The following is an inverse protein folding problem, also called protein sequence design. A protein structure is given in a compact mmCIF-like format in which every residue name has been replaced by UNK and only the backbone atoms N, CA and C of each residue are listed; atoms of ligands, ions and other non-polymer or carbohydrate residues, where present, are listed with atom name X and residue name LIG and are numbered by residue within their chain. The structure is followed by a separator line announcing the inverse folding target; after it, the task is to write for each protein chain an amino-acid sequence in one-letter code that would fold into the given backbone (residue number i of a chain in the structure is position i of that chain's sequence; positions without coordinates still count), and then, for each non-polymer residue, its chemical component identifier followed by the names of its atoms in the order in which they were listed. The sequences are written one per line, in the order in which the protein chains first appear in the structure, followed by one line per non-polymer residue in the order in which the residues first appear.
data_IF_845543965320
#
_entry.id   IF_845543965320
#
_cell.length_a   1.000
_cell.length_b   1.000
_cell.length_c   1.000
_cell.angle_alpha   90.00
_cell.angle_beta   90.00
_cell.angle_gamma   90.00
#
_symmetry.space_group_name_H-M   'P 1'
#
loop_
_entity.id
_entity.type
_entity.pdbx_description
1 polymer ?
#
# COMPACT_ATOMS: atom_id res chain seq x y z
N UNK A 1 -18.89 -23.22 -18.33
CA UNK A 1 -17.45 -23.05 -17.57
C UNK A 1 -17.88 -21.66 -17.80
N UNK A 2 -18.27 -21.09 -16.76
CA UNK A 2 -18.57 -19.42 -16.76
C UNK A 2 -18.41 -18.93 -15.00
N UNK A 3 -18.87 -20.20 -14.32
CA UNK A 3 -19.41 -19.51 -12.71
C UNK A 3 -18.46 -18.97 -11.42
N UNK A 4 -17.08 -19.85 -11.94
CA UNK A 4 -16.01 -19.03 -10.90
C UNK A 4 -14.93 -17.84 -11.16
N UNK A 5 -14.89 -17.56 -12.38
CA UNK A 5 -14.77 -15.82 -12.91
C UNK A 5 -15.31 -14.86 -11.83
N UNK A 6 -16.98 -15.04 -11.99
CA UNK A 6 -17.37 -14.27 -11.46
C UNK A 6 -17.56 -14.01 -9.64
N UNK A 7 -17.45 -15.57 -9.15
CA UNK A 7 -17.21 -15.73 -7.92
C UNK A 7 -16.14 -14.94 -7.29
N UNK A 8 -15.03 -15.46 -7.98
CA UNK A 8 -13.51 -14.51 -7.44
C UNK A 8 -13.93 -13.37 -7.60
N UNK A 9 -14.10 -12.76 -8.53
CA UNK A 9 -13.95 -10.95 -8.48
C UNK A 9 -15.32 -10.74 -7.50
N UNK A 10 -16.36 -11.38 -7.01
CA UNK A 10 -17.46 -10.96 -6.31
C UNK A 10 -16.40 -10.79 -4.77
N UNK A 11 -15.44 -12.39 -4.10
CA UNK A 11 -14.60 -12.28 -3.22
C UNK A 11 -13.64 -11.16 -3.19
N UNK A 12 -12.73 -10.67 -4.52
CA UNK A 12 -12.06 -9.53 -4.44
C UNK A 12 -12.77 -8.00 -3.83
N UNK A 13 -13.91 -8.18 -4.79
CA UNK A 13 -14.72 -6.65 -4.40
C UNK A 13 -15.18 -6.40 -2.96
N UNK A 14 -15.41 -8.30 -2.48
CA UNK A 14 -15.90 -7.88 -0.83
C UNK A 14 -14.39 -7.48 0.16
N UNK A 15 -13.63 -8.20 -0.09
CA UNK A 15 -12.02 -8.10 0.57
C UNK A 15 -11.71 -6.49 -0.10
N UNK A 16 -12.33 -6.26 -0.95
CA UNK A 16 -11.43 -4.62 -1.49
C UNK A 16 -12.78 -3.40 -0.13
N UNK A 17 -14.37 -3.99 -0.19
CA UNK A 17 -14.90 -3.40 0.22
C UNK A 17 -14.67 -3.15 1.86
N UNK A 18 -14.45 -4.14 2.22
CA UNK A 18 -13.72 -4.64 4.38
C UNK A 18 -12.90 -3.68 4.19
N UNK A 19 -11.79 -3.45 3.12
CA UNK A 19 -10.21 -3.04 3.71
C UNK A 19 -10.60 -1.67 3.24
N UNK A 20 -11.39 -1.10 2.66
CA UNK A 20 -12.13 0.41 2.69
C UNK A 20 -12.48 0.84 3.57
N UNK A 21 -13.18 -0.04 4.98
CA UNK A 21 -13.98 0.03 5.75
C UNK A 21 -13.04 0.10 7.11
N UNK A 22 -11.64 -0.25 6.61
CA UNK A 22 -10.80 -0.27 7.70
C UNK A 22 -9.69 0.77 7.52
N UNK A 23 -9.72 1.24 6.08
CA UNK A 23 -8.91 2.62 5.83
C UNK A 23 -8.96 3.79 7.55
N UNK A 24 -9.91 4.15 7.26
CA UNK A 24 -10.05 5.12 8.42
C UNK A 24 -9.40 5.26 9.88
N UNK A 25 -9.73 3.52 10.33
CA UNK A 25 -9.65 3.22 11.77
C UNK A 25 -7.81 2.58 12.08
N UNK A 26 -6.88 2.63 10.11
CA UNK A 26 -6.02 2.32 10.56
C UNK A 26 -4.58 4.22 10.30
N UNK A 27 -5.21 4.86 10.12
CA UNK A 27 -5.65 6.43 9.57
C UNK A 27 -5.24 6.77 11.10
N UNK A 28 -6.30 6.45 11.92
CA UNK A 28 -6.27 6.85 13.46
C UNK A 28 -5.69 6.46 14.65
N UNK A 29 -5.78 5.20 14.09
CA UNK A 29 -4.28 4.36 14.65
C UNK A 29 -2.85 5.01 14.29
N UNK A 30 -2.58 5.40 13.14
CA UNK A 30 -1.00 6.03 12.82
C UNK A 30 -0.88 7.90 13.63
N UNK A 31 -2.32 8.31 13.54
CA UNK A 31 -2.59 9.36 14.03
C UNK A 31 -2.66 9.51 16.03
N UNK A 32 -2.68 8.01 16.53
CA UNK A 32 -2.82 7.93 17.77
C UNK A 32 -0.86 8.18 18.13
N UNK A 33 -0.34 7.37 16.91
CA UNK A 33 1.44 7.32 17.67
C UNK A 33 2.07 8.47 17.16
N UNK A 34 0.97 9.86 17.02
CA UNK A 34 2.13 10.89 16.29
C UNK A 34 2.05 11.59 17.36
N UNK A 35 1.08 11.15 18.39
CA UNK A 35 1.26 12.31 19.96
C UNK A 35 2.43 11.52 20.61
N UNK A 36 2.74 10.23 20.08
CA UNK A 36 4.37 10.17 21.17
C UNK A 36 5.16 10.43 19.70
N UNK A 37 5.28 10.80 19.00
CA UNK A 37 6.52 11.31 17.96
C UNK A 37 6.64 12.76 17.73
N UNK A 38 7.22 13.21 19.36
CA UNK A 38 7.70 14.76 19.51
C UNK A 38 8.86 14.78 19.90
N UNK A 39 9.85 15.91 19.66
CA UNK A 39 11.12 16.55 19.94
C UNK A 39 11.37 15.94 21.64
N UNK A 40 10.47 16.28 22.19
CA UNK A 40 10.53 16.33 24.16
C UNK A 40 9.99 14.67 24.66
N UNK A 41 9.93 13.90 23.90
CA UNK A 41 9.41 12.56 24.36
C UNK A 41 10.95 11.65 24.63
N UNK A 42 10.09 10.77 25.93
CA UNK A 42 11.32 10.14 25.90
C UNK A 42 11.90 8.94 24.76
N UNK A 43 13.48 8.59 24.76
CA UNK A 43 13.88 8.05 23.51
C UNK A 43 13.18 6.93 22.88
N UNK A 44 12.84 5.73 24.53
CA UNK A 44 12.33 4.77 23.98
C UNK A 44 10.50 4.84 23.72
N UNK A 45 9.82 5.69 24.12
CA UNK A 45 8.33 5.77 23.89
C UNK A 45 8.42 6.93 22.31
N UNK A 46 9.52 7.53 21.74
CA UNK A 46 9.36 7.65 20.45
C UNK A 46 10.03 6.36 19.65
N UNK A 47 10.99 5.70 19.70
CA UNK A 47 11.01 4.55 19.23
C UNK A 47 10.40 3.88 18.83
N UNK A 48 9.87 3.10 20.01
CA UNK A 48 8.63 2.40 19.93
C UNK A 48 6.97 3.24 18.94
N UNK A 49 7.49 4.40 19.13
CA UNK A 49 5.93 4.71 18.24
C UNK A 49 6.22 4.94 16.97
N UNK A 50 7.65 4.96 16.22
CA UNK A 50 8.36 5.09 14.68
C UNK A 50 8.04 3.96 14.75
N UNK A 51 8.60 2.71 14.92
CA UNK A 51 8.21 1.60 15.05
C UNK A 51 6.92 1.32 14.60
N UNK A 52 5.65 1.10 15.34
CA UNK A 52 4.48 0.91 15.37
C UNK A 52 4.00 1.87 14.33
N UNK A 53 4.41 2.90 13.57
CA UNK A 53 4.09 3.82 12.40
C UNK A 53 4.51 3.15 11.22
N UNK A 54 5.54 2.49 11.48
CA UNK A 54 6.77 1.65 10.43
C UNK A 54 6.11 0.85 9.79
N UNK A 55 5.82 0.03 11.01
CA UNK A 55 5.36 -1.46 10.60
C UNK A 55 3.27 -1.31 10.53
N UNK A 56 2.62 -0.35 10.45
CA UNK A 56 1.58 -0.24 9.63
C UNK A 56 1.32 0.88 8.72
N UNK A 57 2.48 1.69 8.23
CA UNK A 57 2.64 1.88 6.68
C UNK A 57 3.06 0.83 5.97
N UNK A 58 4.24 0.01 6.52
CA UNK A 58 4.17 -1.38 5.95
C UNK A 58 3.06 -2.20 5.49
N UNK A 59 2.04 -2.96 6.10
CA UNK A 59 1.18 -2.96 6.05
C UNK A 59 0.14 -2.33 5.17
N UNK A 60 -0.25 -1.01 5.20
CA UNK A 60 -0.51 -0.54 4.34
C UNK A 60 -0.10 -0.28 2.73
N UNK A 61 0.93 -0.43 2.49
CA UNK A 61 1.26 -0.08 1.40
C UNK A 61 1.14 -1.48 0.62
N UNK A 62 1.56 -3.14 1.53
CA UNK A 62 0.64 -4.27 0.65
C UNK A 62 -0.72 -4.43 0.86
N UNK A 63 -1.52 -3.90 1.68
CA UNK A 63 -2.50 -3.92 1.67
C UNK A 63 -3.56 -3.10 0.63
N UNK A 64 -3.30 -2.22 0.69
CA UNK A 64 -3.45 -0.70 -0.36
C UNK A 64 -3.00 -1.11 -1.67
N UNK A 65 -2.00 -1.45 -2.08
CA UNK A 65 -0.99 -2.23 -3.42
C UNK A 65 -2.00 -3.41 -3.99
N UNK A 66 -2.79 -4.45 -3.03
CA UNK A 66 -3.44 -5.26 -3.41
C UNK A 66 -4.68 -5.37 -3.99
N UNK A 67 -4.92 -4.18 -3.52
CA UNK A 67 -6.65 -3.53 -3.19
C UNK A 67 -6.82 -2.54 -4.11
N UNK A 68 -5.80 -2.21 -4.89
CA UNK A 68 -6.41 -1.14 -6.31
C UNK A 68 -6.33 -0.01 -5.68
N UNK A 69 -5.66 0.27 -4.18
CA UNK A 69 -5.88 1.63 -3.42
C UNK A 69 -4.26 2.41 -3.97
N UNK A 70 -3.80 2.48 -5.32
CA UNK A 70 -2.81 3.10 -4.94
C UNK A 70 -2.18 4.28 -4.63
N UNK A 71 -2.55 5.23 -4.86
CA UNK A 71 -2.89 6.53 -4.55
C UNK A 71 -1.74 6.65 -2.80
N UNK A 72 -2.97 5.48 -2.12
CA UNK A 72 -2.97 5.76 -0.74
C UNK A 72 -1.59 4.78 -0.31
N UNK A 73 -1.25 3.60 -1.23
CA UNK A 73 0.16 2.79 -1.18
C UNK A 73 0.95 3.47 -1.13
N UNK A 74 1.30 4.62 -2.13
CA UNK A 74 2.21 5.59 -2.75
C UNK A 74 2.75 6.75 -1.32
N UNK A 75 1.25 7.12 -1.00
CA UNK A 75 1.51 7.50 0.15
C UNK A 75 2.13 7.32 1.55
N UNK A 76 1.57 6.02 1.77
CA UNK A 76 2.16 5.29 2.92
C UNK A 76 3.57 4.81 2.44
N UNK A 77 4.31 4.51 1.28
CA UNK A 77 5.82 4.49 1.00
C UNK A 77 6.36 5.67 1.37
N UNK A 78 5.74 6.55 1.54
CA UNK A 78 6.83 7.88 2.28
C UNK A 78 6.78 7.62 3.68
N UNK A 79 5.47 7.56 4.03
CA UNK A 79 5.58 7.74 5.37
C UNK A 79 6.69 6.43 6.23
N UNK A 80 6.37 5.41 5.57
CA UNK A 80 7.51 4.79 6.11
C UNK A 80 8.78 4.30 6.12
N UNK A 81 9.09 5.30 4.50
CA UNK A 81 10.63 5.25 4.00
C UNK A 81 11.21 6.32 5.39
N UNK A 82 10.46 8.00 5.82
CA UNK A 82 10.68 8.49 6.76
C UNK A 82 11.08 7.67 8.53
N UNK A 83 10.20 7.01 8.69
CA UNK A 83 10.02 6.04 10.16
C UNK A 83 11.52 5.26 9.08
N UNK A 84 11.91 4.17 8.58
CA UNK A 84 13.00 3.88 8.35
C UNK A 84 14.28 4.45 8.84
N UNK A 85 14.50 5.84 8.03
CA UNK A 85 15.54 6.74 7.80
C UNK A 85 15.66 7.50 9.77
N UNK A 86 14.39 7.45 10.59
CA UNK A 86 14.84 7.80 11.54
C UNK A 86 15.71 6.71 12.80
N UNK A 87 14.68 5.62 12.14
CA UNK A 87 15.47 4.09 12.86
C UNK A 87 16.59 3.63 13.20
N UNK A 88 17.15 3.79 11.65
CA UNK A 88 18.66 3.70 11.08
C UNK A 88 19.82 4.27 12.08
N UNK A 89 19.49 5.19 13.01
CA UNK A 89 20.76 5.75 13.88
C UNK A 89 19.65 5.80 15.30
N UNK A 90 20.27 6.04 16.37
CA UNK A 90 19.80 6.39 17.94
C UNK A 90 19.60 8.15 18.45
N UNK A 91 20.44 8.68 17.14
CA UNK A 91 20.08 10.09 17.37
C UNK A 91 18.86 10.47 17.08
N UNK A 92 18.25 11.81 17.34
CA UNK A 92 17.22 12.52 17.40
C UNK A 92 17.00 13.27 15.71
N UNK A 93 16.00 12.72 15.02
CA UNK A 93 16.08 13.14 13.60
C UNK A 93 16.05 14.83 14.12
N UNK A 94 16.00 15.53 12.63
CA UNK A 94 16.11 17.14 12.92
C UNK A 94 15.07 17.68 12.82
N UNK A 95 14.24 19.18 13.72
CA UNK A 95 12.92 19.31 13.29
C UNK A 95 12.42 19.49 12.52
N UNK A 96 12.76 19.37 10.81
CA UNK A 96 12.43 19.13 9.65
C UNK A 96 11.39 17.97 9.54
N UNK A 97 12.29 17.31 10.21
CA UNK A 97 11.81 15.52 9.90
C UNK A 97 10.47 15.07 10.79
N UNK A 98 10.24 16.10 11.63
CA UNK A 98 8.88 15.57 12.35
C UNK A 98 7.81 16.68 11.80
N UNK A 99 7.62 17.43 10.66
CA UNK A 99 7.12 18.61 9.69
C UNK A 99 6.67 17.58 8.77
N UNK A 100 7.86 16.80 8.15
CA UNK A 100 7.41 15.75 7.26
C UNK A 100 6.89 14.76 7.34
N UNK A 101 7.17 14.24 8.75
CA UNK A 101 6.17 13.35 9.08
C UNK A 101 4.87 13.59 9.33
N UNK A 102 4.60 14.60 10.04
CA UNK A 102 2.85 15.27 9.84
C UNK A 102 2.60 15.58 8.84
N UNK A 103 3.08 15.99 7.75
CA UNK A 103 2.66 15.86 5.90
C UNK A 103 2.07 15.06 5.59
N UNK A 104 3.31 13.77 5.46
CA UNK A 104 2.97 12.84 5.10
C UNK A 104 1.78 11.76 5.28
N UNK A 105 1.22 11.65 6.78
CA UNK A 105 -0.03 11.54 7.34
C UNK A 105 -1.05 11.95 7.27
N UNK A 106 -1.35 13.74 7.14
CA UNK A 106 -1.80 14.23 6.50
C UNK A 106 -2.19 13.89 5.02
N UNK A 107 -1.49 13.66 4.65
CA UNK A 107 -1.55 13.29 3.12
C UNK A 107 -2.13 12.11 3.02
N UNK A 108 -2.04 11.10 3.60
CA UNK A 108 -2.76 10.30 3.67
C UNK A 108 -4.27 10.05 3.83
N UNK A 109 -4.62 10.86 4.97
CA UNK A 109 -5.62 11.05 5.13
C UNK A 109 -6.64 11.70 4.16
N UNK A 110 -6.16 12.75 3.91
CA UNK A 110 -6.91 13.66 2.54
C UNK A 110 -6.89 12.88 1.45
N UNK A 111 -5.97 12.17 1.27
CA UNK A 111 -6.30 10.76 -0.06
C UNK A 111 -7.03 9.78 0.48
N UNK A 112 -7.59 9.74 1.46
CA UNK A 112 -8.37 8.52 1.88
C UNK A 112 -9.45 9.20 2.07
N UNK A 113 -10.17 10.39 2.08
CA UNK A 113 -11.16 11.21 2.09
C UNK A 113 -11.68 11.46 0.58
N UNK A 114 -10.74 11.93 -0.09
CA UNK A 114 -10.75 11.99 -1.43
C UNK A 114 -11.19 10.54 -2.39
N UNK A 115 -10.60 9.65 -2.00
CA UNK A 115 -10.46 8.25 -2.49
C UNK A 115 -12.19 7.67 -1.93
N UNK A 116 -12.66 8.06 -1.28
CA UNK A 116 -13.80 7.24 -0.69
C UNK A 116 -15.35 8.36 -0.71
N UNK A 117 -14.99 9.09 -1.81
CA UNK A 117 -16.15 10.28 -2.12
C UNK A 117 -16.43 9.77 -4.07
N UNK A 118 -15.50 9.04 -4.80
CA UNK A 118 -15.34 8.69 -6.04
C UNK A 118 -16.59 7.07 -6.05
N UNK A 119 -18.00 6.94 -6.51
CA UNK A 119 -18.38 6.07 -7.16
C UNK A 119 -17.38 5.65 -8.52
N UNK A 120 -16.71 4.11 -8.64
CA UNK A 120 -16.33 3.19 -9.20
C UNK A 120 -16.38 3.90 -10.97
N UNK A 121 -14.98 4.27 -10.83
CA UNK A 121 -13.91 4.30 -12.52
C UNK A 121 -13.40 3.15 -12.39
N UNK A 122 -14.23 2.18 -13.23
CA UNK A 122 -12.86 0.96 -13.99
C UNK A 122 -12.30 2.10 -15.15
N UNK A 123 -10.97 2.30 -14.96
CA UNK A 123 -9.85 2.90 -15.88
C UNK A 123 -8.72 2.40 -15.02
N UNK A 124 -8.47 0.90 -15.61
CA UNK A 124 -7.57 0.73 -16.71
C UNK A 124 -6.75 2.00 -17.17
N UNK A 125 -6.34 2.50 -16.38
CA UNK A 125 -4.64 3.29 -17.07
C UNK A 125 -4.15 2.84 -15.68
N UNK A 126 -3.73 2.65 -14.59
CA UNK A 126 -2.79 2.96 -13.54
C UNK A 126 -1.68 1.48 -13.45
N UNK A 127 -2.06 0.48 -14.32
CA UNK A 127 -1.04 -0.43 -13.77
C UNK A 127 0.66 -0.26 -14.32
N UNK A 128 0.74 0.97 -14.90
CA UNK A 128 1.94 1.31 -15.65
C UNK A 128 2.88 1.99 -14.56
N UNK A 129 3.06 2.69 -13.29
CA UNK A 129 3.54 3.70 -12.47
C UNK A 129 4.61 2.62 -11.59
N UNK A 130 4.67 1.26 -11.05
CA UNK A 130 5.63 0.41 -10.87
C UNK A 130 6.61 0.33 -11.67
N UNK A 131 6.83 0.53 -12.77
CA UNK A 131 7.62 0.57 -13.54
C UNK A 131 8.75 1.57 -13.57
N UNK A 132 9.34 1.81 -13.06
CA UNK A 132 10.37 3.42 -13.54
C UNK A 132 11.70 2.95 -14.58
N UNK A 133 11.38 3.76 -15.77
CA UNK A 133 12.10 3.24 -16.85
C UNK A 133 12.49 2.09 -17.42
N UNK A 134 11.79 1.36 -18.63
CA UNK A 134 12.07 0.61 -19.56
C UNK A 134 11.10 0.89 -20.90
N UNK A 135 11.58 2.48 -21.33
CA UNK A 135 11.60 2.41 -22.82
C UNK A 135 12.57 1.94 -23.73
N UNK A 136 12.05 0.57 -23.41
CA UNK A 136 11.60 0.22 -25.19
C UNK A 136 10.55 -1.08 -25.00
N UNK A 137 10.07 -1.69 -26.26
CA UNK A 137 8.57 -1.99 -26.33
C UNK A 137 9.13 -3.44 -26.58
N UNK A 138 8.79 -3.96 -25.45
CA UNK A 138 8.66 -5.20 -24.75
C UNK A 138 7.51 -5.85 -24.19
N UNK A 139 6.71 -6.60 -24.25
CA UNK A 139 5.40 -7.38 -23.34
C UNK A 139 6.68 -8.15 -22.46
N UNK A 140 6.09 -7.63 -20.97
CA UNK A 140 7.02 -8.87 -19.78
C UNK A 140 6.11 -9.92 -19.80
N UNK A 141 6.36 -10.84 -20.58
CA UNK A 141 6.17 -12.09 -20.59
C UNK A 141 6.55 -13.05 -19.45
N UNK A 142 5.87 -13.43 -18.40
CA UNK A 142 5.94 -14.51 -17.50
C UNK A 142 5.80 -15.59 -18.02
N UNK A 143 6.85 -17.13 -18.00
CA UNK A 143 5.94 -18.30 -17.70
C UNK A 143 5.93 -19.01 -16.43
N UNK A 144 4.72 -19.58 -16.38
CA UNK A 144 4.49 -19.66 -15.02
C UNK A 144 4.48 -21.42 -15.03
N UNK A 145 5.69 -22.16 -14.54
CA UNK A 145 5.84 -23.11 -14.09
C UNK A 145 4.92 -23.47 -12.69
N UNK A 146 4.01 -24.24 -12.98
CA UNK A 146 2.97 -24.48 -11.31
C UNK A 146 2.74 -26.01 -11.45
N UNK A 147 3.24 -26.97 -10.75
CA UNK A 147 2.77 -28.40 -10.37
C UNK A 147 1.22 -28.71 -10.40
N UNK A 148 0.69 -27.62 -9.62
CA UNK A 148 -0.76 -27.55 -8.94
C UNK A 148 -1.74 -26.94 -9.74
N UNK A 149 -2.19 -26.75 -10.70
CA UNK A 149 -3.29 -26.35 -11.97
C UNK A 149 -4.30 -25.14 -11.52
N UNK A 150 -4.85 -25.53 -9.66
CA UNK A 150 -5.53 -24.58 -9.28
C UNK A 150 -4.75 -23.63 -8.77
N UNK A 151 -3.63 -24.04 -7.95
CA UNK A 151 -2.99 -22.55 -7.56
C UNK A 151 -2.01 -22.20 -8.90
N UNK A 152 -1.69 -22.51 -10.34
CA UNK A 152 -1.53 -21.85 -11.13
C UNK A 152 -2.32 -20.89 -11.74
N UNK A 153 -3.56 -21.17 -11.68
CA UNK A 153 -4.97 -20.49 -11.80
C UNK A 153 -5.07 -19.13 -11.06
N UNK A 154 -4.68 -19.32 -9.90
CA UNK A 154 -4.55 -18.46 -8.90
C UNK A 154 -3.38 -17.58 -9.14
N UNK A 155 -2.09 -17.89 -9.39
CA UNK A 155 -0.93 -17.07 -9.48
C UNK A 155 -0.88 -15.97 -10.80
N UNK A 156 -1.22 -17.13 -11.98
CA UNK A 156 -1.46 -16.20 -13.16
C UNK A 156 -2.41 -14.95 -13.16
N UNK A 157 -4.15 -15.15 -12.54
CA UNK A 157 -4.87 -14.00 -12.40
C UNK A 157 -3.92 -12.85 -11.86
N UNK A 158 -3.11 -13.01 -10.71
CA UNK A 158 -2.24 -12.11 -9.79
C UNK A 158 -1.17 -11.29 -10.89
N UNK A 159 -0.78 -12.28 -11.51
CA UNK A 159 0.64 -11.50 -12.22
C UNK A 159 -0.44 -10.90 -13.61
N UNK A 160 -1.69 -11.35 -14.34
CA UNK A 160 -2.23 -10.47 -15.68
C UNK A 160 -2.92 -9.28 -14.85
N UNK A 161 -3.34 -9.41 -13.04
CA UNK A 161 -3.68 -8.54 -12.88
C UNK A 161 -2.80 -6.86 -12.52
N UNK A 162 -1.71 -7.28 -12.51
CA UNK A 162 -0.21 -6.52 -12.34
C UNK A 162 0.08 -6.30 -13.72
N UNK A 163 -0.07 -7.08 -14.90
CA UNK A 163 -0.19 -6.42 -15.78
C UNK A 163 1.17 -6.70 -16.93
N UNK A 164 1.16 -8.08 -16.37
CA UNK A 164 2.29 -9.30 -16.93
C UNK A 164 1.32 -9.83 -18.21
N UNK A 165 2.09 -10.57 -19.34
CA UNK A 165 1.65 -11.39 -20.07
C UNK A 165 1.91 -12.74 -19.82
N UNK A 166 0.95 -13.42 -19.19
CA UNK A 166 1.37 -14.79 -18.44
C UNK A 166 0.93 -16.18 -19.54
N UNK A 167 2.08 -16.68 -19.70
CA UNK A 167 2.31 -17.90 -20.62
C UNK A 167 2.18 -19.20 -19.91
N UNK A 168 2.09 -20.55 -20.36
CA UNK A 168 1.84 -21.67 -19.28
C UNK A 168 2.62 -22.83 -19.70
#
# INVERSE_FOLDING_TARGET
MMAISDSVKDKIEALRQVFAGQIDDRLSELESHQSAIRVDAPTPLFRDAIEASCELAHKLIGTAGTFGFAELSERARRLEHLCLTALETDERPPDSWYQEYIVALHSMRAGAEAGTGGALQPDQENVRSAAGKLDDAAHNRVVLVEDDPEQGGVTKLRLENFGFAVDW
#
